data_IF_193405643554
#
_entry.id   IF_193405643554
#
_cell.length_a   1.000
_cell.length_b   1.000
_cell.length_c   1.000
_cell.angle_alpha   90.00
_cell.angle_beta   90.00
_cell.angle_gamma   90.00
#
_symmetry.space_group_name_H-M   'P 1'
#
loop_
_entity.id
_entity.type
_entity.pdbx_description
1 polymer ?
#
# COMPACT_ATOMS: atom_id res chain seq x y z
N UNK A 1 10.38 -9.53 -7.28
CA UNK A 1 9.59 -8.28 -7.35
C UNK A 1 9.72 -7.21 -7.91
N UNK A 2 9.18 -6.26 -6.46
CA UNK A 2 10.32 -5.17 -6.68
C UNK A 2 11.53 -5.19 -5.93
N UNK A 3 12.34 -4.46 -5.85
CA UNK A 3 13.60 -4.38 -5.63
C UNK A 3 14.49 -2.73 -5.61
N UNK A 4 15.17 -2.58 -4.37
CA UNK A 4 15.95 -1.10 -4.52
C UNK A 4 17.48 -1.54 -4.52
N UNK A 5 17.85 -0.46 -5.10
CA UNK A 5 19.40 -0.70 -5.26
C UNK A 5 19.91 0.82 -4.66
N UNK A 6 20.69 0.92 -3.56
CA UNK A 6 21.20 2.14 -2.81
C UNK A 6 20.29 3.13 -2.56
N UNK A 7 19.45 3.17 -2.24
CA UNK A 7 18.10 3.82 -2.29
C UNK A 7 18.51 5.28 -1.87
N UNK A 8 18.13 6.30 -1.79
CA UNK A 8 18.96 7.60 -0.91
C UNK A 8 18.20 8.53 -1.24
N UNK A 9 17.81 9.55 -0.90
CA UNK A 9 17.06 10.93 -0.71
C UNK A 9 17.69 11.69 0.31
N UNK A 10 17.56 12.99 0.31
CA UNK A 10 18.11 13.94 0.90
C UNK A 10 17.46 15.34 -0.04
N UNK A 11 16.87 15.71 1.88
CA UNK A 11 16.19 17.16 1.78
C UNK A 11 17.16 17.95 2.75
N UNK A 12 17.66 19.10 1.82
CA UNK A 12 18.99 19.65 2.09
C UNK A 12 19.74 19.11 2.55
N UNK A 13 20.27 19.61 3.94
CA UNK A 13 21.72 18.50 4.99
C UNK A 13 20.61 17.56 5.39
N UNK A 14 19.47 17.15 5.42
CA UNK A 14 18.98 15.81 5.98
C UNK A 14 18.93 15.03 5.39
N UNK A 15 19.43 13.51 5.55
CA UNK A 15 19.49 12.09 4.75
C UNK A 15 18.46 11.68 5.48
N UNK A 16 17.15 11.54 4.60
CA UNK A 16 15.62 10.89 4.61
C UNK A 16 16.50 9.29 4.79
N UNK A 17 16.71 8.81 3.70
CA UNK A 17 17.09 7.42 3.62
C UNK A 17 18.45 7.39 2.65
N UNK A 18 19.35 6.57 3.28
CA UNK A 18 20.42 6.60 3.23
C UNK A 18 20.75 4.81 2.87
N UNK A 19 21.38 4.46 1.36
CA UNK A 19 21.92 3.59 0.52
C UNK A 19 20.50 1.98 0.99
N UNK A 20 19.38 2.59 0.74
CA UNK A 20 18.41 1.18 1.23
C UNK A 20 18.57 0.36 0.29
N UNK A 21 19.03 -0.96 0.42
CA UNK A 21 19.10 -2.10 -0.47
C UNK A 21 17.48 -2.52 -0.04
N UNK A 22 16.39 -3.02 -0.58
CA UNK A 22 15.56 -4.04 -0.25
C UNK A 22 14.83 -4.94 -1.27
N UNK A 23 14.05 -5.86 -1.06
CA UNK A 23 13.86 -6.82 -2.01
C UNK A 23 12.20 -7.26 -1.54
N UNK A 24 11.28 -7.40 -1.96
CA UNK A 24 10.00 -7.78 -1.76
C UNK A 24 10.02 -8.78 -2.60
N UNK A 25 8.98 -10.27 -2.64
CA UNK A 25 9.07 -11.43 -3.31
C UNK A 25 7.43 -11.41 -3.65
N UNK A 26 7.26 -12.18 -5.02
CA UNK A 26 5.99 -12.30 -5.42
C UNK A 26 5.14 -12.82 -4.54
N UNK A 27 4.07 -12.60 -4.38
CA UNK A 27 2.66 -13.35 -3.13
C UNK A 27 3.52 -13.02 -1.53
N UNK A 28 4.48 -12.00 -1.36
CA UNK A 28 4.68 -12.29 -0.09
C UNK A 28 3.91 -10.66 0.72
N UNK A 29 3.69 -10.78 1.88
CA UNK A 29 3.20 -9.95 2.76
C UNK A 29 4.92 -9.58 3.36
N UNK A 30 5.34 -8.34 3.38
CA UNK A 30 5.98 -7.48 3.88
C UNK A 30 5.93 -6.47 4.40
N UNK A 31 5.95 -6.33 6.30
CA UNK A 31 5.99 -5.40 6.65
C UNK A 31 7.43 -4.32 6.77
N UNK A 32 6.98 -3.09 6.68
CA UNK A 32 7.92 -2.44 7.19
C UNK A 32 7.75 -1.37 8.65
N UNK A 33 8.65 -1.49 9.36
CA UNK A 33 8.50 -1.04 10.86
C UNK A 33 9.80 -0.30 10.88
N UNK A 34 9.45 0.47 12.28
CA UNK A 34 10.46 1.52 12.60
C UNK A 34 10.25 2.79 13.39
N UNK A 35 10.81 3.56 14.09
CA UNK A 35 10.32 4.70 15.00
C UNK A 35 9.75 5.88 14.35
N UNK A 36 9.28 6.89 14.40
CA UNK A 36 9.29 7.99 14.08
C UNK A 36 9.72 8.71 13.14
N UNK A 37 10.02 9.28 12.50
CA UNK A 37 11.41 9.47 11.60
C UNK A 37 12.31 8.76 10.67
N UNK A 38 12.04 6.95 10.80
CA UNK A 38 12.94 6.12 10.44
C UNK A 38 13.29 6.52 8.92
N UNK A 39 12.05 6.96 8.46
CA UNK A 39 12.19 7.21 6.58
C UNK A 39 11.38 6.35 6.05
N UNK A 40 9.67 5.63 6.83
CA UNK A 40 8.94 4.73 6.23
C UNK A 40 8.22 5.40 5.09
N UNK A 41 7.66 6.63 5.46
CA UNK A 41 6.78 7.42 4.66
C UNK A 41 7.48 7.44 3.79
N UNK A 42 8.97 8.13 3.90
CA UNK A 42 9.48 8.67 2.77
C UNK A 42 10.17 7.45 1.59
N UNK A 43 10.18 6.32 1.92
CA UNK A 43 10.75 5.17 1.48
C UNK A 43 9.46 4.66 0.28
N UNK A 44 8.36 4.60 1.34
CA UNK A 44 7.40 4.31 0.43
C UNK A 44 6.56 5.62 -1.00
N UNK A 45 7.10 6.74 -0.23
CA UNK A 45 6.62 7.65 -1.00
C UNK A 45 7.49 7.90 -2.69
N UNK A 46 9.37 7.59 -2.02
CA UNK A 46 9.93 6.82 -3.62
C UNK A 46 9.36 5.82 -4.31
N UNK A 47 9.01 4.54 -3.89
CA UNK A 47 8.35 3.39 -4.56
C UNK A 47 7.27 3.78 -5.53
N UNK A 48 6.27 4.86 -4.96
CA UNK A 48 5.08 4.99 -5.45
C UNK A 48 5.37 6.65 -5.96
N UNK A 49 6.32 7.19 -6.97
CA UNK A 49 6.83 8.28 -7.40
C UNK A 49 6.34 9.44 -6.72
N UNK A 50 5.76 9.37 -5.66
CA UNK A 50 5.58 10.73 -4.93
C UNK A 50 6.64 11.66 -4.87
N UNK A 51 7.62 10.83 -4.35
CA UNK A 51 9.05 11.27 -4.38
C UNK A 51 10.13 11.12 -5.46
N UNK A 52 11.23 11.71 -5.74
CA UNK A 52 12.35 11.45 -6.97
C UNK A 52 13.71 11.48 -5.92
N UNK A 53 14.08 10.03 -5.67
CA UNK A 53 15.48 9.44 -4.99
C UNK A 53 16.46 10.69 -5.53
N UNK A 54 17.33 10.61 -4.51
CA UNK A 54 18.61 11.58 -4.97
C UNK A 54 19.45 10.63 -5.51
N UNK A 55 19.68 9.25 -5.58
CA UNK A 55 21.01 8.50 -5.68
C UNK A 55 20.07 7.29 -5.41
N UNK A 56 20.66 6.09 -6.60
CA UNK A 56 20.00 4.38 -6.10
C UNK A 56 19.13 4.16 -7.42
N UNK A 57 18.53 2.78 -7.07
CA UNK A 57 17.55 2.81 -8.53
C UNK A 57 16.24 1.87 -8.07
N UNK A 58 15.03 1.93 -8.43
CA UNK A 58 14.42 1.26 -8.09
C UNK A 58 13.69 0.22 -9.18
N UNK A 59 13.48 -1.09 -8.51
CA UNK A 59 13.74 -1.64 -10.04
C UNK A 59 12.22 -2.64 -9.92
N UNK A 60 11.22 -2.51 -10.71
CA UNK A 60 9.83 -3.19 -10.56
C UNK A 60 9.58 -4.58 -11.99
N UNK A 61 9.56 -5.96 -11.15
CA UNK A 61 9.75 -6.78 -12.41
C UNK A 61 10.75 -6.77 -13.77
N UNK A 62 11.78 -6.06 -12.87
CA UNK A 62 12.83 -6.43 -13.53
C UNK A 62 12.61 -5.15 -14.84
N UNK A 63 11.83 -4.38 -14.92
CA UNK A 63 11.79 -2.77 -15.24
C UNK A 63 12.45 -1.84 -14.33
N UNK A 64 13.52 -0.22 -14.78
CA UNK A 64 13.52 0.65 -14.07
C UNK A 64 12.43 1.34 -13.99
N UNK A 65 12.39 1.76 -12.19
CA UNK A 65 10.63 2.87 -12.55
C UNK A 65 11.31 3.70 -11.26
N UNK A 66 12.71 4.19 -11.36
CA UNK A 66 13.07 5.22 -10.76
C UNK A 66 12.81 6.68 -11.12
N UNK A 67 12.23 7.99 -10.38
CA UNK A 67 11.78 9.09 -10.33
C UNK A 67 10.74 8.85 -11.46
N UNK A 68 9.81 7.84 -12.00
CA UNK A 68 8.69 8.00 -13.03
C UNK A 68 7.23 8.60 -11.87
N UNK A 69 6.61 9.43 -12.38
CA UNK A 69 5.50 9.96 -11.43
C UNK A 69 4.33 9.11 -10.86
N UNK A 70 3.92 9.17 -10.23
CA UNK A 70 2.97 8.35 -9.28
C UNK A 70 1.85 7.74 -10.82
N UNK A 71 1.20 8.37 -11.49
CA UNK A 71 0.35 7.50 -12.61
C UNK A 71 0.83 6.77 -13.29
N UNK A 72 2.29 7.00 -13.61
CA UNK A 72 3.16 5.66 -14.37
C UNK A 72 3.42 4.18 -13.83
N UNK A 73 3.88 4.92 -11.80
CA UNK A 73 4.04 3.53 -11.38
C UNK A 73 2.76 2.80 -11.18
N UNK A 74 1.72 3.70 -11.05
CA UNK A 74 0.41 3.50 -11.08
C UNK A 74 0.37 2.07 -11.91
N UNK A 75 -0.04 2.48 -13.50
CA UNK A 75 0.27 1.59 -14.80
C UNK A 75 1.11 0.77 -14.56
N UNK A 76 1.97 0.87 -13.64
CA UNK A 76 3.13 -0.43 -14.20
C UNK A 76 2.55 -1.89 -12.88
N UNK A 77 1.59 -1.16 -12.22
CA UNK A 77 1.02 -2.12 -11.27
C UNK A 77 1.54 -2.62 -10.16
N UNK A 78 1.60 -0.87 -9.56
CA UNK A 78 2.03 -0.71 -8.32
C UNK A 78 0.52 0.10 -7.62
N UNK A 79 -0.15 -0.16 -6.93
CA UNK A 79 -0.98 1.01 -5.88
C UNK A 79 -0.75 0.94 -4.64
N UNK A 80 -1.59 1.76 -4.00
CA UNK A 80 -1.28 2.58 -2.69
C UNK A 80 -2.54 2.93 -2.30
N UNK A 81 -2.78 3.10 -1.14
CA UNK A 81 -3.58 3.45 0.03
C UNK A 81 -3.05 4.57 0.74
N UNK A 82 -3.63 5.65 0.66
CA UNK A 82 -3.32 6.76 1.68
C UNK A 82 -3.32 6.92 2.70
N UNK A 83 -2.59 7.63 4.04
CA UNK A 83 -3.09 7.64 5.29
C UNK A 83 -4.31 8.11 5.21
N UNK A 84 -4.66 9.53 4.25
CA UNK A 84 -6.07 10.79 4.32
C UNK A 84 -6.70 9.78 3.60
N UNK A 85 -7.82 9.57 3.96
CA UNK A 85 -8.84 9.01 3.29
C UNK A 85 -9.73 9.56 1.54
N UNK A 86 -8.84 9.32 0.73
CA UNK A 86 -8.66 9.63 -0.91
C UNK A 86 -9.94 9.30 -1.59
N UNK A 87 -11.18 9.12 -0.68
CA UNK A 87 -12.30 8.99 -1.04
C UNK A 87 -13.34 10.06 -1.73
N UNK A 88 -14.06 10.00 -2.50
CA UNK A 88 -15.37 11.06 -2.84
C UNK A 88 -16.26 10.85 -2.48
N UNK A 89 -16.54 11.48 -1.25
CA UNK A 89 -17.39 11.25 -0.19
C UNK A 89 -18.97 11.36 -0.63
N UNK A 90 -19.16 12.37 -1.74
CA UNK A 90 -20.27 12.66 -1.98
C UNK A 90 -21.10 11.78 -3.19
N UNK A 91 -19.97 10.87 -3.61
CA UNK A 91 -20.49 10.19 -4.59
C UNK A 91 -20.88 8.52 -3.64
N UNK A 92 -21.08 7.73 -4.64
CA UNK A 92 -21.59 6.29 -4.05
C UNK A 92 -20.35 5.45 -4.11
N UNK A 93 -20.60 4.13 -2.47
CA UNK A 93 -19.08 3.69 -2.74
C UNK A 93 -19.14 2.53 -3.98
N UNK A 94 -19.94 2.05 -5.08
CA UNK A 94 -19.50 1.82 -6.00
C UNK A 94 -18.73 2.72 -7.05
N UNK A 95 -19.24 4.48 -7.32
CA UNK A 95 -18.76 5.06 -8.18
C UNK A 95 -17.47 5.29 -7.55
N UNK A 96 -16.83 5.55 -5.96
CA UNK A 96 -15.86 5.46 -5.95
C UNK A 96 -14.96 4.22 -6.76
N UNK A 97 -15.09 3.19 -6.64
CA UNK A 97 -14.40 2.24 -7.53
C UNK A 97 -14.39 1.75 -8.54
N UNK A 98 -15.79 2.11 -9.22
CA UNK A 98 -15.85 2.82 -10.40
C UNK A 98 -15.01 3.66 -11.52
N UNK A 99 -14.74 4.56 -10.87
CA UNK A 99 -13.62 5.50 -10.89
C UNK A 99 -12.18 5.13 -11.39
N UNK A 100 -12.00 4.49 -10.25
CA UNK A 100 -10.51 3.70 -10.22
C UNK A 100 -10.23 2.12 -11.34
N UNK A 101 -11.29 1.83 -11.23
CA UNK A 101 -11.71 0.64 -12.36
C UNK A 101 -10.82 1.05 -13.46
N UNK A 102 -12.18 2.16 -13.77
CA UNK A 102 -11.84 2.84 -15.28
C UNK A 102 -10.61 3.40 -15.60
N UNK A 103 -9.68 4.04 -14.71
CA UNK A 103 -7.77 4.63 -14.43
C UNK A 103 -7.18 3.54 -15.39
N UNK A 104 -7.53 1.91 -15.66
CA UNK A 104 -6.89 1.39 -16.18
C UNK A 104 -7.02 1.10 -17.83
N UNK A 105 -8.53 1.39 -18.17
CA UNK A 105 -8.63 1.87 -19.78
C UNK A 105 -7.95 2.97 -20.60
N UNK A 106 -6.79 2.42 -21.34
CA UNK A 106 -6.18 3.61 -22.20
C UNK A 106 -7.26 3.70 -23.28
N UNK A 107 -7.34 4.94 -23.31
CA UNK A 107 -7.87 6.15 -24.42
C UNK A 107 -9.74 6.53 -23.59
N UNK A 108 -9.41 7.85 -24.24
CA UNK A 108 -10.54 8.69 -24.07
C UNK A 108 -11.03 8.15 -25.12
N UNK A 109 -11.35 7.67 -25.42
CA UNK A 109 -12.43 6.91 -26.75
C UNK A 109 -13.86 7.34 -26.38
N UNK A 110 -13.93 8.49 -26.88
CA UNK A 110 -15.79 9.46 -26.73
C UNK A 110 -16.92 8.16 -27.55
N UNK A 111 -16.26 7.26 -28.23
CA UNK A 111 -16.97 6.20 -28.87
C UNK A 111 -16.79 4.96 -28.36
N UNK A 112 -16.51 4.67 -27.07
CA UNK A 112 -15.95 3.29 -26.51
C UNK A 112 -17.42 3.27 -26.48
N UNK A 113 -17.73 2.04 -26.85
CA UNK A 113 -19.15 1.27 -27.09
C UNK A 113 -19.54 0.70 -25.74
N UNK A 114 -20.48 1.02 -25.57
CA UNK A 114 -22.07 0.57 -24.35
C UNK A 114 -21.12 -0.62 -23.77
N UNK A 115 -21.21 -1.82 -23.93
CA UNK A 115 -20.45 -2.81 -23.80
C UNK A 115 -19.25 -2.36 -22.66
N UNK A 116 -18.42 -1.45 -22.84
CA UNK A 116 -17.52 -1.00 -22.08
C UNK A 116 -17.46 -0.29 -20.62
N UNK A 117 -19.19 0.08 -20.31
CA UNK A 117 -19.09 0.27 -19.19
C UNK A 117 -19.64 -0.58 -18.35
N UNK A 118 -20.45 -1.68 -18.72
CA UNK A 118 -20.96 -2.70 -18.24
C UNK A 118 -19.95 -3.87 -17.39
N UNK A 119 -18.43 -3.81 -18.07
CA UNK A 119 -17.46 -4.90 -17.56
C UNK A 119 -16.75 -3.23 -16.49
N UNK A 120 -16.80 -2.26 -16.34
CA UNK A 120 -16.62 -1.32 -15.07
C UNK A 120 -17.40 -1.68 -13.99
N UNK A 121 -18.17 -1.64 -14.13
CA UNK A 121 -19.59 -1.73 -13.36
C UNK A 121 -19.25 -3.00 -12.50
N UNK A 122 -19.07 -4.32 -13.46
CA UNK A 122 -19.41 -5.85 -12.68
C UNK A 122 -17.93 -5.95 -11.77
N UNK A 123 -16.88 -5.39 -12.73
CA UNK A 123 -15.44 -5.39 -12.04
C UNK A 123 -15.37 -4.39 -10.22
N UNK A 124 -16.19 -3.42 -10.69
CA UNK A 124 -16.63 -2.73 -9.05
C UNK A 124 -17.59 -2.96 -8.09
N UNK A 125 -18.43 -4.20 -8.80
CA UNK A 125 -19.01 -4.90 -7.85
C UNK A 125 -17.98 -5.96 -7.35
N UNK A 126 -17.36 -6.48 -8.06
CA UNK A 126 -16.28 -7.65 -8.08
C UNK A 126 -15.86 -7.25 -6.65
N UNK A 127 -15.13 -6.15 -6.53
CA UNK A 127 -13.94 -5.11 -5.92
C UNK A 127 -14.86 -4.80 -4.48
N UNK A 128 -16.24 -4.54 -4.77
CA UNK A 128 -16.52 -4.24 -3.59
C UNK A 128 -17.06 -6.09 -2.81
N UNK A 129 -17.25 -6.76 -3.37
CA UNK A 129 -17.47 -8.20 -3.03
C UNK A 129 -16.39 -8.39 -2.00
N UNK A 130 -14.89 -8.30 -2.31
CA UNK A 130 -13.89 -8.51 -2.26
C UNK A 130 -13.52 -8.01 -0.56
N UNK A 131 -13.69 -6.83 -0.58
CA UNK A 131 -13.69 -5.51 0.46
C UNK A 131 -15.15 -5.89 1.19
N UNK A 132 -15.73 -6.57 1.06
CA UNK A 132 -17.13 -6.83 2.18
C UNK A 132 -18.00 -5.56 1.73
N UNK A 133 -18.45 -4.77 1.00
CA UNK A 133 -19.23 -3.42 0.80
C UNK A 133 -20.06 -3.74 -0.02
N UNK A 134 -20.54 -4.96 -0.66
CA UNK A 134 -21.15 -5.21 -1.69
C UNK A 134 -23.19 -4.63 -1.30
N UNK A 135 -23.08 -4.79 0.34
CA UNK A 135 -24.08 -4.44 0.18
C UNK A 135 -24.85 -2.80 0.21
N UNK A 136 -23.59 -2.34 0.71
CA UNK A 136 -23.20 -0.61 0.56
C UNK A 136 -23.13 0.10 -0.53
N UNK A 137 -23.17 -0.94 -1.43
CA UNK A 137 -22.58 -0.06 -3.29
C UNK A 137 -23.17 1.20 -3.78
N UNK A 138 -24.66 1.40 -3.16
CA UNK A 138 -25.53 2.61 -3.49
C UNK A 138 -25.28 3.97 -2.00
N UNK A 139 -24.69 3.24 -1.21
CA UNK A 139 -24.23 4.14 -0.31
C UNK A 139 -23.44 5.46 -0.24
N UNK A 140 -23.54 6.98 -0.28
CA UNK A 140 -22.68 7.68 0.02
C UNK A 140 -21.33 7.13 0.92
N UNK A 141 -20.37 7.21 0.25
CA UNK A 141 -18.90 7.43 0.87
C UNK A 141 -18.88 7.41 2.07
N UNK A 142 -19.26 9.30 2.44
CA UNK A 142 -18.97 10.26 3.76
C UNK A 142 -19.96 9.14 4.75
N UNK A 143 -20.94 8.05 4.53
CA UNK A 143 -21.97 7.62 5.56
C UNK A 143 -21.05 6.34 5.91
N UNK A 144 -20.22 5.69 5.52
CA UNK A 144 -19.65 4.84 5.87
C UNK A 144 -18.86 5.00 6.99
N UNK A 145 -18.71 3.63 7.97
CA UNK A 145 -18.20 4.03 8.82
C UNK A 145 -16.54 4.07 8.81
N UNK A 146 -15.23 4.23 10.06
CA UNK A 146 -14.27 4.85 9.28
C UNK A 146 -13.21 3.42 9.48
N UNK A 147 -13.90 2.15 9.53
CA UNK A 147 -13.68 0.73 8.85
C UNK A 147 -13.93 0.47 7.55
N UNK A 148 -15.04 0.81 7.15
CA UNK A 148 -15.48 0.54 6.05
C UNK A 148 -14.98 1.78 4.62
N UNK A 149 -14.91 3.14 5.50
CA UNK A 149 -13.83 3.78 4.23
C UNK A 149 -12.46 3.35 4.15
N UNK A 150 -12.08 2.90 4.99
CA UNK A 150 -10.45 2.22 4.81
C UNK A 150 -10.91 0.84 4.17
N UNK A 151 -11.85 -0.11 3.95
CA UNK A 151 -12.18 -1.24 2.78
C UNK A 151 -12.37 -0.92 1.77
N UNK A 152 -12.79 0.26 1.40
CA UNK A 152 -13.45 1.46 0.50
C UNK A 152 -11.83 1.94 -0.51
N UNK A 153 -11.01 2.27 0.51
CA UNK A 153 -9.92 2.76 -0.07
C UNK A 153 -9.19 1.52 -0.53
N UNK A 154 -9.29 0.24 0.09
CA UNK A 154 -8.53 -0.46 -0.39
C UNK A 154 -8.83 -1.22 -1.63
N UNK A 155 -10.27 -1.30 -1.62
CA UNK A 155 -10.60 -1.27 -2.85
C UNK A 155 -10.74 -0.81 -3.91
N UNK A 156 -10.30 0.84 -3.81
CA UNK A 156 -10.11 1.46 -5.37
C UNK A 156 -8.47 1.25 -5.74
N UNK A 157 -8.19 0.53 -4.29
CA UNK A 157 -6.73 0.64 -5.08
C UNK A 157 -6.55 -0.61 -5.51
N UNK A 158 -7.42 -1.79 -4.91
CA UNK A 158 -7.43 -2.98 -5.98
C UNK A 158 -8.25 -3.09 -7.07
N UNK A 159 -9.03 -2.01 -7.22
CA UNK A 159 -9.56 -1.57 -8.72
C UNK A 159 -8.79 -1.51 -9.69
N UNK A 160 -7.36 -0.95 -9.64
CA UNK A 160 -6.52 -0.36 -10.41
C UNK A 160 -6.14 -1.84 -10.62
N UNK A 161 -5.84 -2.80 -10.52
CA UNK A 161 -5.46 -4.56 -10.78
C UNK A 161 -3.75 -4.19 -10.36
N UNK A 162 -3.73 -4.15 -9.20
CA UNK A 162 -2.09 -4.11 -8.86
C UNK A 162 -1.41 -5.35 -8.68
N UNK A 163 -0.42 -5.39 -9.11
CA UNK A 163 1.05 -6.82 -8.40
C UNK A 163 1.49 -6.45 -7.73
N UNK A 164 1.74 -5.12 -7.08
CA UNK A 164 2.05 -4.97 -5.28
C UNK A 164 1.03 -3.86 -4.99
N UNK A 165 0.76 -4.42 -3.32
CA UNK A 165 -0.48 -3.49 -3.04
C UNK A 165 0.51 -2.84 -2.34
N UNK A 166 0.48 -1.15 -1.66
CA UNK A 166 1.63 -0.31 -0.50
C UNK A 166 0.09 -0.33 0.07
N UNK A 167 -0.13 -0.58 1.37
CA UNK A 167 -0.30 -0.20 2.39
C UNK A 167 -0.29 0.77 3.07
N UNK A 168 -0.55 1.76 4.10
CA UNK A 168 -0.05 2.66 4.43
C UNK A 168 -0.98 2.72 5.80
N UNK A 169 -0.06 2.53 7.20
CA UNK A 169 -1.22 2.60 8.42
C UNK A 169 -2.66 1.95 8.36
N UNK A 170 -2.75 0.72 7.28
CA UNK A 170 -4.03 0.19 7.34
C UNK A 170 -5.11 0.26 8.36
N UNK A 171 -4.54 -0.09 9.78
CA UNK A 171 -5.26 -0.22 10.94
C UNK A 171 -5.30 0.97 12.19
N UNK A 172 -5.13 1.78 11.47
CA UNK A 172 -4.65 2.98 12.73
C UNK A 172 -5.90 4.09 12.47
N UNK A 173 -6.12 4.05 13.63
CA UNK A 173 -7.87 4.63 14.35
C UNK A 173 -8.51 3.83 14.75
N UNK A 174 -8.53 2.46 14.26
CA UNK A 174 -9.88 1.41 14.38
C UNK A 174 -10.09 0.85 15.71
N UNK A 175 -11.22 0.60 15.95
CA UNK A 175 -11.20 -0.35 16.84
C UNK A 175 -10.85 -2.10 17.00
N UNK A 176 -10.74 -2.46 17.89
CA UNK A 176 -10.25 -3.78 17.81
C UNK A 176 -10.94 -4.81 16.99
N UNK A 177 -12.36 -4.55 16.52
CA UNK A 177 -12.80 -5.45 15.79
C UNK A 177 -12.98 -4.99 14.62
N UNK A 178 -12.72 -3.40 14.17
CA UNK A 178 -12.28 -2.99 12.68
C UNK A 178 -11.01 -3.61 12.26
N UNK A 179 -9.93 -3.64 13.30
CA UNK A 179 -8.55 -4.29 12.95
C UNK A 179 -8.38 -5.24 12.51
N UNK A 180 -9.31 -6.46 13.17
CA UNK A 180 -9.76 -7.55 13.03
C UNK A 180 -10.39 -8.06 11.38
N UNK A 181 -11.19 -7.10 11.39
CA UNK A 181 -11.71 -7.34 9.91
C UNK A 181 -10.77 -6.97 8.87
N UNK A 182 -9.95 -5.92 8.55
CA UNK A 182 -9.14 -5.19 7.60
C UNK A 182 -8.19 -6.24 7.76
N UNK A 183 -7.54 -6.72 8.49
CA UNK A 183 -6.70 -8.38 8.84
C UNK A 183 -6.92 -9.25 8.23
N UNK A 184 -8.34 -9.50 8.49
CA UNK A 184 -8.56 -10.86 7.85
C UNK A 184 -9.24 -10.29 5.68
N UNK A 185 -9.41 -9.18 5.84
CA UNK A 185 -9.23 -8.73 4.45
C UNK A 185 -7.80 -8.78 3.39
N UNK A 186 -7.08 -8.23 4.53
CA UNK A 186 -5.68 -7.93 3.91
C UNK A 186 -5.01 -9.84 3.62
N UNK A 187 -5.23 -10.52 5.13
CA UNK A 187 -4.92 -12.16 4.36
C UNK A 187 -5.74 -12.70 2.96
N UNK A 188 -6.99 -12.01 3.27
CA UNK A 188 -8.11 -12.48 1.69
C UNK A 188 -6.98 -12.09 0.54
N UNK A 189 -6.89 -11.10 0.55
CA UNK A 189 -6.20 -10.27 -0.96
C UNK A 189 -4.69 -10.94 -0.97
N UNK A 190 -4.09 -10.97 0.26
CA UNK A 190 -3.01 -11.40 -0.33
C UNK A 190 -2.45 -12.98 -0.72
N UNK A 191 -3.59 -13.75 -0.93
CA UNK A 191 -3.57 -14.94 -2.10
C UNK A 191 -3.02 -14.77 -3.33
N UNK A 192 -3.37 -13.71 -3.99
CA UNK A 192 -3.36 -13.14 -5.30
C UNK A 192 -2.25 -12.14 -5.74
N UNK A 193 -2.06 -11.73 -4.47
CA UNK A 193 -0.99 -10.35 -4.45
C UNK A 193 -0.07 -10.04 -3.30
N UNK A 194 0.99 -9.37 -3.75
CA UNK A 194 2.18 -8.77 -3.10
C UNK A 194 1.32 -7.58 -2.54
N UNK A 195 2.13 -7.69 -1.14
CA UNK A 195 1.60 -6.90 -0.24
C UNK A 195 2.93 -5.78 0.48
N UNK A 196 3.08 -4.81 0.31
CA UNK A 196 3.84 -4.31 1.31
C UNK A 196 3.28 -3.48 2.30
N UNK A 197 3.09 -3.33 3.43
CA UNK A 197 2.90 -2.36 4.80
C UNK A 197 3.66 -1.77 5.53
N UNK A 198 3.05 -0.59 5.49
CA UNK A 198 3.67 0.05 7.32
C UNK A 198 2.64 -0.08 7.87
N UNK A 199 3.32 -0.22 9.48
CA UNK A 199 2.46 -0.16 10.34
C UNK A 199 3.46 0.14 11.57
N UNK A 200 3.07 0.45 12.69
CA UNK A 200 3.43 0.51 14.07
C UNK A 200 2.57 -0.41 15.07
N UNK A 201 1.53 -0.93 15.34
CA UNK A 201 0.87 -1.64 15.87
C UNK A 201 1.67 -3.44 15.88
N UNK A 202 2.71 -3.17 16.51
CA UNK A 202 3.34 -4.68 16.27
C UNK A 202 2.49 -6.42 16.33
N UNK A 203 1.18 -6.12 16.75
CA UNK A 203 0.22 -7.57 16.94
C UNK A 203 -0.12 -7.38 15.28
N UNK A 204 -0.32 -6.78 14.62
CA UNK A 204 -1.22 -6.26 13.51
C UNK A 204 0.39 -6.78 12.20
N UNK A 205 1.28 -6.18 12.65
CA UNK A 205 2.90 -6.92 11.96
C UNK A 205 3.08 -8.52 12.04
N UNK A 206 3.33 -8.56 13.39
CA UNK A 206 3.61 -10.38 13.81
C UNK A 206 2.28 -11.27 13.13
N UNK A 207 1.40 -10.43 13.15
CA UNK A 207 0.26 -11.71 12.64
C UNK A 207 -0.09 -11.60 11.41
N UNK A 208 0.54 -10.70 10.37
CA UNK A 208 0.00 -10.35 8.93
C UNK A 208 1.51 -10.60 8.29
N UNK A 209 2.46 -10.33 8.46
CA UNK A 209 3.94 -10.29 7.36
C UNK A 209 4.35 -11.50 7.47
N UNK A 210 5.10 -11.74 6.56
CA UNK A 210 5.47 -13.21 6.19
C UNK A 210 7.50 -12.87 6.64
N UNK A 211 7.49 -10.92 6.47
CA UNK A 211 9.24 -10.95 6.45
C UNK A 211 8.77 -9.69 7.05
N UNK A 212 9.69 -9.03 7.99
CA UNK A 212 9.65 -7.75 8.58
C UNK A 212 10.98 -6.76 8.08
N UNK A 213 11.03 -5.41 7.81
CA UNK A 213 12.06 -4.81 7.78
C UNK A 213 12.23 -3.66 8.54
N UNK A 214 12.76 -3.57 9.38
CA UNK A 214 13.40 -2.54 10.09
C UNK A 214 14.26 -1.34 9.88
N UNK A 215 13.29 -0.13 9.90
CA UNK A 215 13.97 0.73 9.34
C UNK A 215 14.33 1.93 10.57
N UNK A 216 15.58 2.43 10.59
CA UNK A 216 16.10 3.56 11.64
C UNK A 216 17.01 4.50 10.68
N UNK A 217 16.97 5.29 11.23
CA UNK A 217 18.03 6.81 10.91
C UNK A 217 17.93 6.50 8.95
N UNK A 218 17.02 6.44 8.30
CA UNK A 218 16.94 6.11 7.03
C UNK A 218 17.48 4.63 6.27
N UNK A 219 18.13 3.54 6.98
CA UNK A 219 18.74 2.52 7.34
C UNK A 219 17.84 1.17 6.93
N UNK A 220 18.42 -0.08 6.88
CA UNK A 220 17.78 -0.65 7.24
C UNK A 220 18.55 -1.80 8.30
N UNK A 221 17.98 -1.52 9.36
CA UNK A 221 18.67 -2.01 10.69
C UNK A 221 18.67 -3.60 10.87
N UNK A 222 17.36 -4.03 10.20
CA UNK A 222 17.53 -5.97 10.07
C UNK A 222 16.28 -6.36 9.43
N UNK A 223 16.16 -7.09 8.79
CA UNK A 223 15.41 -7.99 8.06
C UNK A 223 15.05 -9.14 8.68
N UNK A 224 14.04 -9.83 8.52
CA UNK A 224 14.09 -11.32 9.21
C UNK A 224 11.94 -11.27 9.20
N UNK A 225 11.65 -13.21 9.38
CA UNK A 225 10.44 -13.73 9.54
C UNK A 225 10.10 -12.56 11.21
N UNK A 226 9.20 -12.65 11.42
CA UNK A 226 8.68 -11.86 12.34
C UNK A 226 9.50 -13.06 13.79
N UNK A 227 9.35 -13.73 13.76
CA UNK A 227 10.00 -14.37 15.03
C UNK A 227 11.26 -13.94 15.51
N UNK A 228 12.47 -14.23 14.28
CA UNK A 228 13.66 -13.42 14.48
C UNK A 228 13.78 -11.55 14.76
N UNK A 229 12.87 -11.16 14.00
CA UNK A 229 12.91 -9.59 14.28
C UNK A 229 12.56 -9.05 15.78
N UNK A 230 11.70 -10.18 16.75
CA UNK A 230 10.98 -10.21 17.77
C UNK A 230 12.25 -10.16 18.71
N UNK A 231 13.18 -11.18 18.77
CA UNK A 231 14.01 -11.31 19.23
C UNK A 231 15.30 -10.69 19.08
N UNK A 232 15.39 -9.92 18.33
CA UNK A 232 16.41 -9.15 17.87
C UNK A 232 17.37 -8.04 18.54
N UNK A 233 18.05 -8.56 19.23
CA UNK A 233 18.84 -7.31 20.32
C UNK A 233 18.92 -6.20 19.83
N UNK A 234 19.24 -5.53 18.83
CA UNK A 234 19.40 -4.40 17.96
C UNK A 234 18.00 -3.46 17.66
N UNK A 235 16.89 -4.44 17.46
CA UNK A 235 15.65 -3.89 17.33
C UNK A 235 15.17 -3.77 18.68
N UNK A 236 15.06 -4.47 19.46
CA UNK A 236 14.51 -4.46 21.29
C UNK A 236 15.21 -2.93 21.83
N UNK A 237 16.27 -3.13 21.59
CA UNK A 237 17.43 -1.56 22.07
C UNK A 237 16.69 -0.13 21.53
N UNK A 238 16.14 -0.10 19.82
CA UNK A 238 15.48 0.86 19.34
C UNK A 238 14.23 1.13 20.09
N UNK A 239 13.10 0.05 20.31
CA UNK A 239 11.96 -0.18 20.26
C UNK A 239 12.10 0.40 21.88
N UNK A 240 13.03 0.08 22.78
CA UNK A 240 13.15 0.17 24.32
C UNK A 240 13.54 1.68 24.92
N UNK A 241 14.14 2.40 23.43
CA UNK A 241 14.28 3.65 23.53
C UNK A 241 13.93 5.06 23.52
N UNK A 242 12.78 4.18 22.72
CA UNK A 242 11.65 5.48 22.68
C UNK A 242 10.66 5.49 23.20
#
# INVERSE_FOLDING_TARGET
>A
MLRTEGLTIRFGGLTALNNVNFEIRRGEIRAIIGPNGAGKSTFFNCLTGVLRPTAGRIRFNGADITGLPPNQVSQRGIARSYQITNILPNATTLENVRIAAQSRRHGWSMLAHHTSFRDIVEKAEQVLEAVGLRGKANELAANLSHGEQRNLEIGIALATEPQLLCLDEPTAGMSTAETHDTMALVRRIAKDLTILIVEHDMQVVMELAHRITVLHYGEILAEGPPAEIQENARVLEVYLKT
#
